data_IF_232828646822
#
_entry.id   IF_232828646822
#
_cell.length_a   1.000
_cell.length_b   1.000
_cell.length_c   1.000
_cell.angle_alpha   90.00
_cell.angle_beta   90.00
_cell.angle_gamma   90.00
#
_symmetry.space_group_name_H-M   'P 1'
#
loop_
_entity.id
_entity.type
_entity.pdbx_description
1 polymer ?
#
# COMPACT_ATOMS: atom_id res chain seq x y z
N UNK A 1 -11.25 4.18 -2.43
CA UNK A 1 -10.62 3.32 -3.91
C UNK A 1 -11.68 2.23 -3.14
N UNK A 2 -12.69 1.57 -4.29
CA UNK A 2 -13.11 0.06 -4.10
C UNK A 2 -12.40 -0.82 -4.80
N UNK A 3 -12.05 -1.91 -3.60
CA UNK A 3 -11.43 -3.10 -4.36
C UNK A 3 -12.39 -4.14 -4.54
N UNK A 4 -12.34 -4.58 -5.37
CA UNK A 4 -13.67 -5.98 -6.01
C UNK A 4 -13.38 -7.15 -6.36
N UNK A 5 -13.82 -8.41 -5.97
CA UNK A 5 -13.63 -9.79 -6.41
C UNK A 5 -12.39 -10.23 -5.56
N UNK A 6 -12.79 -9.71 -4.33
CA UNK A 6 -11.49 -10.34 -3.20
C UNK A 6 -11.90 -11.97 -3.47
N UNK A 7 -10.94 -12.41 -2.93
CA UNK A 7 -11.40 -13.97 -2.43
C UNK A 7 -11.95 -14.05 -1.21
N UNK A 8 -13.29 -15.02 -0.90
CA UNK A 8 -13.69 -15.22 -0.04
C UNK A 8 -12.95 -15.32 1.47
N UNK A 9 -11.83 -16.16 1.29
CA UNK A 9 -11.26 -16.42 2.68
C UNK A 9 -10.03 -15.57 2.49
N UNK A 10 -10.23 -14.27 1.90
CA UNK A 10 -9.03 -13.56 2.41
C UNK A 10 -9.53 -12.79 3.43
N UNK A 11 -8.61 -12.44 4.80
CA UNK A 11 -8.47 -11.80 5.89
C UNK A 11 -8.25 -10.81 5.94
N UNK A 12 -7.64 -9.99 4.96
CA UNK A 12 -7.08 -8.60 4.63
C UNK A 12 -6.47 -8.53 3.05
N UNK A 13 -6.74 -7.48 2.90
CA UNK A 13 -5.97 -6.75 2.02
C UNK A 13 -4.62 -5.93 2.56
N UNK A 14 -3.68 -6.21 1.59
CA UNK A 14 -1.91 -5.29 1.90
C UNK A 14 -1.33 -4.05 0.85
N UNK A 15 -1.28 -3.18 1.12
CA UNK A 15 -0.92 -2.39 -0.01
C UNK A 15 0.66 -2.13 0.02
N UNK A 16 0.83 -2.55 -1.05
CA UNK A 16 2.68 -2.01 -0.98
C UNK A 16 3.00 -1.24 -2.09
N UNK A 17 3.13 0.08 -1.38
CA UNK A 17 3.27 1.32 -2.76
C UNK A 17 4.76 1.59 -2.57
N UNK A 18 4.75 1.56 -4.17
CA UNK A 18 6.33 1.09 -4.82
C UNK A 18 6.35 2.73 -5.65
N UNK A 19 8.11 2.62 -6.17
CA UNK A 19 8.08 3.80 -7.22
C UNK A 19 9.06 2.78 -7.69
N UNK A 20 8.12 2.16 -9.41
CA UNK A 20 9.42 1.22 -9.67
C UNK A 20 10.40 1.90 -10.96
N UNK A 21 10.25 3.12 -10.65
CA UNK A 21 11.70 3.61 -11.43
C UNK A 21 13.02 3.91 -10.62
N UNK A 22 12.80 3.81 -9.35
CA UNK A 22 13.76 4.31 -8.18
C UNK A 22 13.69 2.47 -7.46
N UNK A 23 15.12 1.71 -7.79
CA UNK A 23 15.99 0.65 -7.02
C UNK A 23 15.00 0.61 -5.57
N UNK A 24 15.80 1.78 -4.58
CA UNK A 24 15.63 1.60 -3.22
C UNK A 24 14.33 2.13 -2.56
N UNK A 25 13.26 2.39 -4.03
CA UNK A 25 11.78 2.67 -3.26
C UNK A 25 10.56 1.02 -3.48
N UNK A 26 11.12 0.30 -4.42
CA UNK A 26 10.41 -1.14 -4.86
C UNK A 26 10.02 -1.56 -3.97
N UNK A 27 9.53 -2.76 -3.63
CA UNK A 27 9.08 -3.57 -2.89
C UNK A 27 8.95 -2.79 -1.66
N UNK A 28 7.47 -2.06 -1.63
CA UNK A 28 7.01 -1.78 -0.63
C UNK A 28 8.01 -0.11 -0.13
N UNK A 29 8.80 0.28 -0.66
CA UNK A 29 9.85 1.31 -0.08
C UNK A 29 8.66 2.73 0.16
N UNK A 30 7.37 2.60 -0.61
CA UNK A 30 6.77 3.89 -0.18
C UNK A 30 6.02 3.73 1.20
N UNK A 31 6.09 2.96 1.89
CA UNK A 31 5.62 2.30 2.88
C UNK A 31 4.56 0.74 2.66
N UNK A 32 4.16 0.04 3.32
CA UNK A 32 3.17 -1.03 3.54
C UNK A 32 1.93 -0.69 4.51
N UNK A 33 0.85 -0.97 4.37
CA UNK A 33 -0.12 -0.90 4.97
C UNK A 33 -1.10 -2.05 4.58
N UNK A 34 -1.94 -2.55 5.82
CA UNK A 34 -2.78 -3.48 5.81
C UNK A 34 -4.10 -2.81 6.05
N UNK A 35 -5.47 -3.62 5.32
CA UNK A 35 -7.05 -3.47 5.21
C UNK A 35 -7.49 -4.46 5.93
N UNK A 36 -7.88 -4.62 7.01
CA UNK A 36 -8.75 -5.85 7.93
C UNK A 36 -10.29 -6.20 6.93
N UNK A 37 -10.42 -7.40 6.94
CA UNK A 37 -11.49 -7.59 6.12
C UNK A 37 -12.75 -7.88 6.76
N UNK A 38 -14.02 -7.57 6.88
CA UNK A 38 -14.96 -8.72 7.49
C UNK A 38 -14.75 -10.13 6.67
N UNK A 39 -15.22 -10.93 7.49
CA UNK A 39 -15.15 -12.27 7.30
C UNK A 39 -16.21 -12.42 6.01
N UNK A 40 -15.52 -13.10 4.53
CA UNK A 40 -16.13 -13.56 3.27
C UNK A 40 -16.21 -12.35 2.18
N UNK A 41 -16.04 -11.02 2.89
CA UNK A 41 -15.89 -9.77 1.67
C UNK A 41 -15.67 -10.15 0.52
N UNK A 42 -16.01 -9.81 -0.72
CA UNK A 42 -15.70 -10.32 -1.78
C UNK A 42 -15.49 -8.54 -2.74
N UNK A 43 -15.60 -7.48 -1.83
CA UNK A 43 -15.15 -6.21 -2.09
C UNK A 43 -15.15 -5.22 -0.85
N UNK A 44 -14.64 -4.38 -0.97
CA UNK A 44 -14.57 -3.51 0.30
C UNK A 44 -14.04 -1.84 0.02
N UNK A 45 -14.73 -0.91 0.55
CA UNK A 45 -14.69 0.26 0.44
C UNK A 45 -13.01 0.74 1.57
N UNK A 46 -11.56 0.84 0.78
CA UNK A 46 -10.65 1.66 1.39
C UNK A 46 -10.40 2.63 1.37
N UNK A 47 -10.26 2.91 2.85
CA UNK A 47 -10.45 4.47 3.00
C UNK A 47 -8.47 5.14 2.30
N UNK A 48 -8.59 6.39 2.25
CA UNK A 48 -7.50 7.53 2.15
C UNK A 48 -6.57 6.86 3.12
N UNK A 49 -5.43 6.49 3.00
CA UNK A 49 -3.95 6.58 3.91
C UNK A 49 -3.72 8.19 3.43
N UNK A 50 -3.03 8.76 4.88
CA UNK A 50 -2.63 10.23 4.27
C UNK A 50 -1.01 9.61 4.54
N UNK A 51 -0.45 10.55 3.70
CA UNK A 51 1.14 10.63 4.04
C UNK A 51 2.05 11.31 4.88
N UNK A 52 3.37 10.80 5.05
CA UNK A 52 4.13 11.87 5.66
C UNK A 52 3.58 11.41 7.21
N UNK A 53 2.40 11.03 7.75
CA UNK A 53 2.56 10.61 8.92
C UNK A 53 2.20 9.19 9.40
N UNK A 54 2.39 8.77 10.72
CA UNK A 54 1.95 7.49 11.41
C UNK A 54 0.29 7.42 11.63
N UNK A 55 -0.05 8.10 11.64
CA UNK A 55 -2.16 8.26 12.03
C UNK A 55 -2.50 7.71 10.63
N UNK A 56 -3.10 6.72 10.59
CA UNK A 56 -3.66 5.86 9.72
C UNK A 56 -5.41 5.69 10.01
N UNK A 57 -5.70 5.76 8.91
CA UNK A 57 -7.54 5.25 9.05
C UNK A 57 -8.43 4.18 9.97
N UNK A 58 -9.29 4.13 10.45
CA UNK A 58 -9.54 3.03 11.16
C UNK A 58 -9.90 1.75 9.95
N UNK A 59 -9.39 0.98 11.18
CA UNK A 59 -9.07 -0.41 9.99
C UNK A 59 -7.89 -0.41 9.07
N UNK A 60 -7.41 0.50 8.98
CA UNK A 60 -5.94 0.20 8.21
C UNK A 60 -4.81 0.12 9.40
N UNK A 61 -3.79 -0.54 9.39
CA UNK A 61 -2.76 -1.18 9.84
C UNK A 61 -1.67 -0.43 9.26
N UNK A 62 -0.42 -0.29 9.86
CA UNK A 62 1.03 -0.30 9.16
C UNK A 62 1.54 -1.38 9.49
N UNK A 63 2.11 -1.75 8.59
CA UNK A 63 3.17 -3.04 7.83
C UNK A 63 4.60 -2.86 8.72
N UNK A 64 4.79 -1.90 7.28
CA UNK A 64 6.27 -1.13 7.24
C UNK A 64 5.63 0.55 6.91
N UNK A 65 6.67 1.13 7.39
CA UNK A 65 7.40 2.38 7.76
C UNK A 65 8.07 2.47 6.43
N UNK A 66 7.18 3.21 5.41
CA UNK A 66 8.44 3.93 4.04
C UNK A 66 9.81 4.08 4.16
N UNK A 67 10.80 3.83 3.62
CA UNK A 67 12.07 4.07 3.35
C UNK A 67 12.50 5.57 3.48
N UNK A 68 12.97 6.22 4.29
CA UNK A 68 13.27 7.56 4.67
C UNK A 68 15.19 7.65 4.53
N UNK A 69 15.85 8.59 4.13
CA UNK A 69 16.98 8.48 5.00
C UNK A 69 16.71 9.06 6.45
N UNK A 70 18.75 8.67 7.01
CA UNK A 70 18.58 8.44 8.56
C UNK A 70 18.23 10.49 8.75
N UNK A 71 17.32 10.77 9.86
CA UNK A 71 16.77 11.76 9.91
C UNK A 71 15.98 12.42 9.66
N UNK A 72 15.55 12.09 8.74
CA UNK A 72 13.75 12.28 8.02
C UNK A 72 12.89 12.09 8.73
N UNK A 73 11.85 12.54 8.67
CA UNK A 73 10.47 12.03 9.14
C UNK A 73 9.83 10.94 8.84
N UNK A 74 9.69 9.78 9.86
CA UNK A 74 9.01 8.51 9.09
C UNK A 74 7.70 8.78 8.95
N UNK A 75 6.87 7.03 8.46
CA UNK A 75 5.45 7.44 8.49
C UNK A 75 5.05 6.03 8.04
N UNK A 76 3.62 5.72 7.87
CA UNK A 76 2.61 4.25 6.76
C UNK A 76 3.07 4.48 5.73
N UNK A 77 2.93 5.57 4.43
CA UNK A 77 2.81 6.04 3.60
C UNK A 77 3.61 7.54 3.09
N UNK A 78 4.70 7.04 1.94
CA UNK A 78 5.12 8.39 1.45
C UNK A 78 4.46 8.82 0.01
N UNK A 79 3.83 9.78 0.01
CA UNK A 79 3.61 10.05 -1.50
C UNK A 79 4.08 10.34 -2.43
N UNK A 80 4.18 10.09 -3.94
CA UNK A 80 4.50 10.20 -4.78
C UNK A 80 5.70 11.72 -4.48
N UNK A 81 6.44 11.80 -4.96
CA UNK A 81 7.69 13.11 -5.05
C UNK A 81 8.85 12.54 -5.66
N UNK A 82 8.75 12.78 -7.45
CA UNK A 82 10.10 12.24 -7.54
C UNK A 82 11.04 13.81 -8.12
N UNK A 83 10.48 14.52 -7.39
CA UNK A 83 11.64 16.04 -8.22
C UNK A 83 11.57 16.12 -9.61
N UNK A 84 10.55 15.78 -10.30
CA UNK A 84 10.25 16.03 -11.17
C UNK A 84 10.87 15.18 -12.79
N UNK A 85 11.39 14.18 -12.12
CA UNK A 85 12.43 12.99 -12.67
C UNK A 85 11.06 11.92 -13.23
N UNK A 86 9.80 12.07 -13.97
CA UNK A 86 8.61 11.11 -14.13
C UNK A 86 8.99 9.47 -14.17
N UNK A 87 8.54 9.60 -12.87
CA UNK A 87 8.98 7.89 -11.68
C UNK A 87 7.40 7.55 -11.95
N UNK A 88 7.72 6.24 -12.14
CA UNK A 88 6.40 5.62 -12.05
C UNK A 88 6.20 5.02 -11.07
N UNK A 89 4.58 5.34 -10.33
CA UNK A 89 4.43 4.91 -9.14
C UNK A 89 3.20 3.63 -9.24
N UNK A 90 3.28 3.01 -8.46
CA UNK A 90 2.63 1.61 -8.49
C UNK A 90 2.16 1.26 -6.99
N UNK A 91 1.05 0.43 -6.71
CA UNK A 91 0.52 -0.25 -5.51
C UNK A 91 0.56 -1.56 -6.05
N UNK A 92 0.62 -2.46 -5.19
CA UNK A 92 0.26 -3.97 -5.28
C UNK A 92 -0.31 -4.23 -4.20
N UNK A 93 -1.90 -4.50 -4.63
CA UNK A 93 -2.93 -4.91 -3.65
C UNK A 93 -2.79 -6.41 -4.01
N UNK A 94 -2.39 -6.82 -2.33
CA UNK A 94 -2.77 -8.58 -1.87
C UNK A 94 -3.61 -8.95 -1.76
N UNK A 95 -4.43 -10.18 -1.64
CA UNK A 95 -5.10 -10.63 -0.71
C UNK A 95 -4.67 -11.76 -0.33
N UNK A 96 -4.76 -11.18 1.32
CA UNK A 96 -3.92 -12.18 2.64
C UNK A 96 -5.26 -13.01 2.98
N UNK A 97 -4.19 -14.17 3.25
CA UNK A 97 -5.02 -15.23 4.38
C UNK A 97 -3.80 -15.82 5.56
N UNK A 98 -3.69 -15.54 6.43
CA UNK A 98 -2.53 -15.74 7.60
C UNK A 98 -1.54 -15.24 6.73
N UNK A 99 -0.25 -16.30 6.34
CA UNK A 99 1.05 -15.98 5.44
C UNK A 99 0.74 -16.31 4.07
N UNK A 100 -0.29 -15.94 3.75
CA UNK A 100 -0.44 -16.42 2.17
C UNK A 100 -0.90 -15.69 1.55
N UNK A 101 -0.65 -15.23 0.69
CA UNK A 101 -1.14 -14.57 -0.73
C UNK A 101 -1.77 -14.89 -1.52
N UNK A 102 -3.44 -14.72 -1.75
CA UNK A 102 -4.42 -15.56 -2.64
C UNK A 102 -4.55 -14.87 -3.85
N UNK A 103 -4.63 -13.40 -3.56
CA UNK A 103 -4.56 -12.71 -5.31
C UNK A 103 -3.57 -11.41 -4.78
N UNK A 104 -2.96 -11.31 -6.26
CA UNK A 104 -2.33 -9.98 -6.13
C UNK A 104 -3.33 -9.49 -7.64
N UNK A 105 -2.94 -7.80 -7.30
CA UNK A 105 -2.83 -7.08 -8.76
C UNK A 105 -2.13 -5.81 -8.63
N UNK A 106 -1.86 -5.28 -9.90
CA UNK A 106 -1.09 -3.91 -9.43
C UNK A 106 -1.95 -2.47 -9.95
N UNK A 107 -1.74 -1.77 -9.39
CA UNK A 107 -2.61 -0.11 -9.92
C UNK A 107 -1.35 0.73 -10.43
N UNK A 108 -1.45 1.34 -11.19
CA UNK A 108 -0.40 2.07 -11.61
C UNK A 108 -1.45 3.85 -11.08
N UNK A 109 -0.20 4.28 -10.12
CA UNK A 109 -0.54 4.88 -9.57
C UNK A 109 -0.66 6.84 -10.24
N UNK A 110 0.52 5.88 -11.42
CA UNK A 110 0.76 7.64 -12.62
C UNK A 110 2.40 8.29 -12.62
N UNK A 111 2.47 8.86 -13.20
CA UNK A 111 3.78 9.30 -13.10
C UNK A 111 3.81 10.50 -12.55
N UNK A 112 5.02 11.01 -12.01
CA UNK A 112 5.09 12.02 -11.74
C UNK A 112 6.65 12.65 -11.32
#
# INVERSE_FOLDING_TARGET
>A
MTVSNIPTRAESLVFVYNDVSNKRMQHGGHGIVEFALPEGATSAEVPRVFGHTYEVPVGIEMVAEYRNRKGEAGGAYKPPCSGGKNHLYTVDVQAWQGDSVLAETTVEMGRY
#
